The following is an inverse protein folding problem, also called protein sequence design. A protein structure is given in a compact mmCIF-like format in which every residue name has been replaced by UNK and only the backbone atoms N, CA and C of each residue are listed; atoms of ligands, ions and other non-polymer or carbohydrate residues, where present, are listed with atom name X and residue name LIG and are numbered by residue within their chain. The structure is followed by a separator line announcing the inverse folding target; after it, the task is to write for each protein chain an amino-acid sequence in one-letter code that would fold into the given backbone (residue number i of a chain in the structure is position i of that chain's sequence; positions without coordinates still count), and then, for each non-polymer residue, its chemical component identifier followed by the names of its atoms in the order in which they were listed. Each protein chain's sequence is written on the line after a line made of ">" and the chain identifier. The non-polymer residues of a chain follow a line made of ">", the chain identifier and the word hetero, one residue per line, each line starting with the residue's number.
data_IF_136339524497
#
_entry.id   IF_136339524497
#
_cell.length_a   1.000
_cell.length_b   1.000
_cell.length_c   1.000
_cell.angle_alpha   90.00
_cell.angle_beta   90.00
_cell.angle_gamma   90.00
#
_symmetry.space_group_name_H-M   'P 1'
#
loop_
_entity.id
_entity.type
_entity.pdbx_description
1 polymer ?
#
# COMPACT_ATOMS: atom_id res chain seq x y z
N UNK A 1 15.20 9.89 14.11
CA UNK A 1 13.74 10.39 14.44
C UNK A 1 12.93 10.11 13.65
N UNK A 2 11.38 9.86 13.54
CA UNK A 2 10.33 9.56 14.75
C UNK A 2 10.26 7.68 14.69
N UNK A 3 10.05 8.06 15.90
CA UNK A 3 9.59 6.50 16.71
C UNK A 3 8.04 6.43 16.47
N UNK A 4 7.29 6.09 15.41
CA UNK A 4 5.68 6.46 15.39
C UNK A 4 5.46 5.18 16.36
N UNK A 5 4.65 5.16 17.26
CA UNK A 5 4.13 3.97 18.42
C UNK A 5 2.86 3.23 17.41
N UNK A 6 3.32 2.07 17.45
CA UNK A 6 2.01 1.01 17.33
C UNK A 6 0.89 1.24 18.45
N UNK A 7 -0.29 1.89 18.38
CA UNK A 7 -1.20 1.25 18.92
C UNK A 7 -1.87 -0.12 18.47
N UNK A 8 -1.16 -1.10 19.16
CA UNK A 8 -1.40 -2.65 18.79
C UNK A 8 -2.85 -3.08 19.71
N UNK A 9 -3.72 -3.18 18.75
CA UNK A 9 -5.15 -3.51 19.53
C UNK A 9 -4.96 -4.85 19.82
N UNK A 10 -4.90 -4.86 20.75
CA UNK A 10 -4.68 -6.75 21.08
C UNK A 10 -5.53 -7.68 20.60
N UNK A 11 -6.13 -7.51 19.73
CA UNK A 11 -7.02 -8.44 18.97
C UNK A 11 -6.70 -10.22 19.03
N UNK A 12 -6.33 -10.67 20.02
CA UNK A 12 -5.98 -11.87 19.84
C UNK A 12 -7.02 -12.81 19.95
N UNK A 13 -7.31 -13.12 18.33
CA UNK A 13 -8.43 -14.06 18.14
C UNK A 13 -7.61 -15.63 18.24
N UNK A 14 -8.37 -16.40 19.17
CA UNK A 14 -7.50 -17.30 19.85
C UNK A 14 -8.20 -18.78 18.56
N UNK A 15 -9.25 -18.40 18.12
CA UNK A 15 -9.70 -18.58 16.76
C UNK A 15 -9.06 -19.65 15.43
N UNK A 16 -8.91 -20.76 15.03
CA UNK A 16 -8.19 -21.30 14.01
C UNK A 16 -8.81 -20.29 13.03
N UNK A 17 -7.77 -19.61 11.90
CA UNK A 17 -8.03 -18.99 10.80
C UNK A 17 -8.83 -19.95 9.83
N UNK A 18 -10.06 -19.39 9.87
CA UNK A 18 -10.92 -20.75 9.13
C UNK A 18 -10.53 -20.20 6.75
N UNK A 19 -10.60 -21.12 6.01
CA UNK A 19 -10.66 -20.84 4.76
C UNK A 19 -11.55 -19.73 4.20
N UNK A 20 -12.30 -19.59 4.86
CA UNK A 20 -13.09 -18.02 4.56
C UNK A 20 -12.50 -16.82 4.86
N UNK A 21 -11.72 -16.56 5.92
CA UNK A 21 -11.30 -15.56 6.60
C UNK A 21 -9.97 -15.47 5.62
N UNK A 22 -9.32 -16.34 5.29
CA UNK A 22 -8.24 -16.29 4.16
C UNK A 22 -8.80 -16.03 3.01
N UNK A 23 -9.84 -16.00 1.94
CA UNK A 23 -10.53 -15.53 1.16
C UNK A 23 -10.62 -14.08 1.31
N UNK A 24 -11.35 -13.24 2.72
CA UNK A 24 -11.79 -12.51 3.04
C UNK A 24 -10.02 -11.80 2.99
N UNK A 25 -8.97 -11.58 3.35
CA UNK A 25 -8.18 -11.18 3.10
C UNK A 25 -7.56 -10.90 2.10
N UNK A 26 -7.72 -12.29 0.93
CA UNK A 26 -6.86 -12.07 -0.17
C UNK A 26 -7.81 -11.06 -1.28
N UNK A 27 -9.03 -10.84 -0.69
CA UNK A 27 -10.17 -9.99 -1.11
C UNK A 27 -9.69 -8.12 -1.13
N UNK A 28 -9.33 -8.54 0.00
CA UNK A 28 -8.87 -6.90 0.82
C UNK A 28 -7.28 -6.60 0.38
N UNK A 29 -6.15 -7.53 -0.06
CA UNK A 29 -5.17 -7.30 -0.73
C UNK A 29 -5.60 -6.78 -2.26
N UNK A 30 -5.62 -7.86 -3.09
CA UNK A 30 -6.43 -7.26 -4.20
C UNK A 30 -6.99 -5.63 -4.24
N UNK A 31 -7.93 -5.54 -3.20
CA UNK A 31 -8.13 -3.94 -3.29
C UNK A 31 -7.12 -2.85 -2.69
N UNK A 32 -5.90 -3.53 -2.07
CA UNK A 32 -4.93 -2.47 -2.24
C UNK A 32 -4.20 -2.42 -3.65
N UNK A 33 -4.00 -3.75 -4.33
CA UNK A 33 -3.25 -3.25 -5.51
C UNK A 33 -3.63 -3.44 -6.34
N UNK A 34 -5.39 -3.08 -6.49
CA UNK A 34 -6.04 -2.03 -7.15
C UNK A 34 -6.06 -0.22 -6.98
N UNK A 35 -5.90 0.14 -5.68
CA UNK A 35 -5.96 1.11 -5.20
C UNK A 35 -4.79 1.51 -5.51
N UNK A 36 -3.28 1.26 -5.21
CA UNK A 36 -1.89 1.19 -5.84
C UNK A 36 -1.83 1.43 -7.09
N UNK A 37 -2.32 0.45 -7.78
CA UNK A 37 -2.86 1.10 -9.55
C UNK A 37 -3.11 2.02 -9.75
N UNK A 38 -4.30 2.57 -8.98
CA UNK A 38 -4.96 3.93 -9.20
C UNK A 38 -3.89 5.07 -9.10
N UNK A 39 -3.34 4.82 -8.35
CA UNK A 39 -1.74 5.91 -7.57
C UNK A 39 -0.80 6.05 -9.27
N UNK A 40 -0.58 5.09 -9.65
CA UNK A 40 0.29 4.63 -10.62
C UNK A 40 -0.40 5.60 -11.83
N UNK A 41 -1.52 5.17 -12.29
CA UNK A 41 -2.50 5.42 -13.28
C UNK A 41 -2.23 6.87 -13.63
N UNK A 42 -2.41 7.56 -12.53
CA UNK A 42 -2.86 9.03 -12.06
C UNK A 42 -2.11 9.65 -12.22
N UNK A 43 -0.67 9.34 -11.46
CA UNK A 43 0.81 9.68 -11.82
C UNK A 43 0.98 9.74 -13.33
N UNK A 44 0.98 8.27 -13.76
CA UNK A 44 1.32 8.78 -15.60
C UNK A 44 0.51 9.83 -16.24
N UNK A 45 -0.50 9.97 -16.07
CA UNK A 45 -1.59 10.83 -16.57
C UNK A 45 -0.87 12.37 -16.27
N UNK A 46 -0.84 12.44 -15.40
CA UNK A 46 0.15 13.68 -14.86
C UNK A 46 1.62 13.77 -15.54
N UNK A 47 2.19 12.86 -15.81
CA UNK A 47 3.53 13.07 -16.51
C UNK A 47 3.48 13.24 -18.47
N UNK A 48 2.27 12.45 -18.88
CA UNK A 48 2.03 12.74 -20.02
C UNK A 48 1.42 14.15 -20.48
N UNK A 49 0.27 14.35 -19.22
CA UNK A 49 -0.06 16.11 -19.63
C UNK A 49 1.06 16.62 -19.39
N UNK A 50 1.84 16.96 -18.39
CA UNK A 50 3.20 17.29 -18.10
C UNK A 50 4.44 17.88 -19.31
N UNK A 51 4.54 16.19 -19.74
CA UNK A 51 5.21 16.14 -21.45
C UNK A 51 4.43 17.11 -22.63
N UNK A 52 2.92 16.79 -22.62
CA UNK A 52 2.15 17.94 -23.63
C UNK A 52 2.34 19.34 -23.48
N UNK A 53 2.36 19.55 -21.91
CA UNK A 53 2.39 21.48 -21.68
C UNK A 53 3.65 22.04 -21.73
N UNK A 54 4.86 20.90 -21.62
CA UNK A 54 5.91 21.84 -22.11
C UNK A 54 6.67 21.60 -23.69
N UNK A 55 5.97 20.85 -24.59
CA UNK A 55 6.14 20.57 -25.86
C UNK A 55 5.41 21.93 -26.47
N UNK A 56 4.23 22.15 -25.63
CA UNK A 56 3.45 23.52 -26.13
C UNK A 56 4.51 24.69 -26.39
N UNK A 57 5.04 24.90 -27.39
CA UNK A 57 6.30 25.90 -27.54
C UNK A 57 5.37 27.45 -27.36
N UNK A 58 4.07 27.66 -27.78
CA UNK A 58 3.69 29.05 -28.20
C UNK A 58 3.16 29.20 -26.50
N UNK A 59 3.71 29.18 -25.65
CA UNK A 59 3.19 29.12 -24.44
C UNK A 59 4.30 29.61 -23.02
N UNK A 60 5.62 30.81 -23.82
CA UNK A 60 6.57 30.59 -22.53
C UNK A 60 6.06 30.97 -21.11
N UNK A 61 4.58 31.07 -20.58
CA UNK A 61 4.98 31.43 -19.37
C UNK A 61 4.26 30.25 -18.76
N UNK A 62 3.88 29.37 -19.44
CA UNK A 62 3.07 27.82 -19.26
C UNK A 62 4.36 26.74 -18.81
N UNK A 63 5.05 27.39 -19.06
CA UNK A 63 6.56 25.87 -19.18
C UNK A 63 6.51 25.71 -16.83
N UNK A 64 5.95 26.36 -16.36
CA UNK A 64 5.99 26.24 -15.31
C UNK A 64 5.26 25.38 -14.68
N UNK A 65 3.66 25.20 -14.90
CA UNK A 65 2.77 24.19 -15.22
C UNK A 65 3.68 22.32 -15.35
N UNK A 66 4.22 22.23 -16.28
CA UNK A 66 5.29 21.10 -16.74
C UNK A 66 5.38 20.97 -15.67
N UNK A 67 6.16 21.56 -15.08
CA UNK A 67 7.21 21.46 -14.27
C UNK A 67 6.52 20.97 -12.38
N UNK A 68 5.34 21.81 -12.05
CA UNK A 68 4.47 21.53 -11.06
C UNK A 68 3.70 20.58 -11.46
N UNK A 69 3.37 19.85 -12.52
CA UNK A 69 2.75 18.58 -12.56
C UNK A 69 3.61 17.33 -13.04
N UNK A 70 5.02 17.47 -13.22
CA UNK A 70 6.05 16.68 -12.77
C UNK A 70 6.07 16.12 -10.99
N UNK A 71 5.96 17.60 -10.33
CA UNK A 71 6.77 17.63 -8.80
C UNK A 71 5.18 16.50 -8.17
N UNK A 72 3.81 17.11 -8.48
CA UNK A 72 2.71 16.48 -8.75
C UNK A 72 2.67 14.82 -8.73
N UNK A 73 3.00 14.40 -9.52
CA UNK A 73 3.16 13.02 -10.23
C UNK A 73 4.38 12.10 -9.48
N UNK A 74 5.12 12.82 -9.24
CA UNK A 74 6.45 12.26 -8.03
C UNK A 74 5.62 11.95 -6.79
N UNK A 75 5.17 13.01 -6.43
CA UNK A 75 4.88 12.98 -5.12
C UNK A 75 3.69 12.02 -4.32
N UNK A 76 2.62 11.70 -5.89
CA UNK A 76 1.58 10.87 -6.05
C UNK A 76 2.21 9.02 -6.14
N UNK A 77 3.46 9.14 -6.93
CA UNK A 77 4.33 7.88 -6.93
C UNK A 77 4.40 7.37 -5.68
N UNK A 78 5.28 8.49 -5.36
CA UNK A 78 6.03 8.21 -3.90
C UNK A 78 5.18 7.81 -2.99
N UNK A 79 3.90 8.55 -2.40
CA UNK A 79 3.03 8.32 -1.63
C UNK A 79 2.21 7.31 -1.84
N UNK A 80 1.87 6.95 -2.98
CA UNK A 80 1.30 5.16 -3.33
C UNK A 80 2.45 4.46 -3.07
N UNK A 81 3.56 4.45 -3.52
CA UNK A 81 4.14 3.47 -2.75
C UNK A 81 4.47 3.21 -1.47
N UNK A 82 4.59 4.17 -1.02
CA UNK A 82 4.74 4.29 1.08
C UNK A 82 3.32 3.50 1.36
N UNK A 83 2.21 3.80 0.70
CA UNK A 83 0.80 3.49 1.56
C UNK A 83 0.46 2.11 1.24
N UNK A 84 1.19 1.31 0.08
CA UNK A 84 1.02 0.16 -0.52
C UNK A 84 1.96 -0.52 0.77
N UNK A 85 3.56 -0.30 0.81
CA UNK A 85 4.25 -0.82 1.57
C UNK A 85 3.79 -1.05 3.11
N UNK A 86 3.24 0.25 3.75
CA UNK A 86 2.39 0.03 5.26
C UNK A 86 1.39 -0.86 4.94
N UNK A 87 1.18 -0.75 4.05
CA UNK A 87 -0.25 -1.42 3.89
C UNK A 87 0.05 -3.42 3.94
N UNK A 88 0.78 -3.58 3.13
CA UNK A 88 1.45 -5.53 3.16
C UNK A 88 2.17 -5.29 4.69
N UNK A 89 3.03 -4.63 4.80
CA UNK A 89 3.77 -4.70 6.29
C UNK A 89 2.25 -5.46 7.23
N UNK A 90 1.07 -4.77 7.33
CA UNK A 90 0.63 -4.83 8.74
C UNK A 90 -0.19 -6.42 8.21
N UNK A 91 -0.68 -6.72 6.65
CA UNK A 91 -1.40 -8.14 6.58
C UNK A 91 0.09 -9.54 6.90
N UNK A 92 1.50 -9.55 6.86
CA UNK A 92 2.28 -10.26 6.65
C UNK A 92 2.50 -10.51 7.89
N UNK A 93 2.43 -9.72 9.08
CA UNK A 93 2.19 -9.82 10.36
C UNK A 93 1.25 -10.72 10.93
N UNK A 94 0.04 -10.62 10.73
CA UNK A 94 -0.87 -11.22 11.41
C UNK A 94 -1.07 -12.97 10.86
N UNK A 95 -0.32 -13.21 9.66
CA UNK A 95 0.31 -14.62 8.89
C UNK A 95 1.46 -14.64 9.52
N UNK A 96 1.85 -14.46 10.03
CA UNK A 96 3.28 -15.17 10.98
C UNK A 96 2.42 -14.86 12.39
N UNK A 97 2.08 -14.36 13.19
CA UNK A 97 1.70 -14.50 14.38
C UNK A 97 0.47 -15.74 14.37
N UNK A 98 0.01 -15.97 13.36
CA UNK A 98 -0.92 -17.21 13.25
C UNK A 98 -0.83 -18.68 13.45
N UNK A 99 0.60 -18.61 12.32
CA UNK A 99 1.35 -20.11 11.86
C UNK A 99 2.00 -20.21 13.59
N UNK A 100 2.63 -19.00 13.97
CA UNK A 100 3.64 -19.26 15.41
C UNK A 100 2.41 -19.77 16.40
N UNK A 101 1.14 -19.43 16.64
CA UNK A 101 0.24 -19.67 17.42
C UNK A 101 -0.34 -21.49 17.17
N UNK A 102 -0.31 -22.00 16.15
CA UNK A 102 -0.77 -23.10 15.32
C UNK A 102 0.66 -24.18 16.15
N UNK A 103 1.64 -23.44 16.08
CA UNK A 103 2.89 -24.76 16.02
C UNK A 103 2.79 -24.85 17.88
N UNK A 104 2.63 -23.65 18.68
CA UNK A 104 2.75 -23.75 20.00
C UNK A 104 1.49 -24.72 20.68
N UNK A 105 0.51 -24.60 19.89
CA UNK A 105 -1.13 -25.52 20.18
C UNK A 105 -0.85 -26.62 19.42
N UNK A 106 -0.23 -26.77 18.40
CA UNK A 106 0.25 -28.84 18.14
C UNK A 106 1.58 -29.26 19.16
N UNK A 107 2.49 -28.69 19.58
CA UNK A 107 3.50 -28.78 20.58
C UNK A 107 2.95 -29.30 21.76
N UNK A 108 2.03 -28.48 22.39
CA UNK A 108 1.59 -28.43 23.61
C UNK A 108 0.27 -29.83 23.93
N UNK A 109 -0.22 -30.40 22.95
CA UNK A 109 -1.31 -31.41 22.82
C UNK A 109 -0.36 -32.66 22.72
N UNK A 110 0.90 -32.67 22.30
CA UNK A 110 1.91 -33.88 22.50
C UNK A 110 2.38 -34.13 23.92
N UNK A 111 2.35 -33.15 24.92
CA UNK A 111 2.44 -33.68 26.33
C UNK A 111 1.47 -33.96 26.88
#
# INVERSE_FOLDING_TARGET
>A
MKRFRRFRSDFRNNEKIILRDFLAMERTTLANERTFFSYIRTSFYLIIAGIAFVKLEDFEPLSWVGYALFFISAFLLTFGIIRYQLLQKKLNRFYDDSEIEERFKTDKSKE
#
